data_IF_028419664299
#
_entry.id   IF_028419664299
#
_cell.length_a   1.000
_cell.length_b   1.000
_cell.length_c   1.000
_cell.angle_alpha   90.00
_cell.angle_beta   90.00
_cell.angle_gamma   90.00
#
_symmetry.space_group_name_H-M   'P 1'
#
loop_
_entity.id
_entity.type
_entity.pdbx_description
1 polymer ?
#
# COMPACT_ATOMS: atom_id res chain seq x y z
N UNK A 1 3.83 -27.20 6.59
CA UNK A 1 3.88 -26.70 5.17
C UNK A 1 3.63 -25.46 5.65
N UNK A 2 5.16 -25.03 5.23
CA UNK A 2 5.28 -23.36 6.06
C UNK A 2 4.82 -22.55 4.58
N UNK A 3 4.09 -21.77 4.45
CA UNK A 3 3.67 -20.85 3.10
C UNK A 3 4.70 -19.72 2.98
N UNK A 4 4.78 -20.22 1.29
CA UNK A 4 5.81 -18.78 1.36
C UNK A 4 5.93 -17.74 1.96
N UNK A 5 7.31 -16.91 2.50
CA UNK A 5 7.40 -15.52 3.19
C UNK A 5 7.29 -14.79 1.88
N UNK A 6 6.72 -14.29 1.31
CA UNK A 6 6.81 -13.04 0.14
C UNK A 6 7.86 -12.68 0.74
N UNK A 7 9.04 -12.49 -0.33
CA UNK A 7 10.01 -11.05 -0.14
C UNK A 7 9.37 -9.93 -0.19
N UNK A 8 9.51 -9.66 1.40
CA UNK A 8 9.39 -7.79 1.80
C UNK A 8 10.35 -7.34 0.62
N UNK A 9 9.36 -6.95 -0.61
CA UNK A 9 9.97 -5.92 -1.30
C UNK A 9 9.84 -4.09 -0.75
N UNK A 10 10.63 -3.47 -1.42
CA UNK A 10 10.57 -2.11 -1.09
C UNK A 10 9.17 -1.33 -1.68
N UNK A 11 8.20 -1.89 -2.49
CA UNK A 11 6.81 -1.88 -2.89
C UNK A 11 5.83 -2.25 -1.45
N UNK A 12 6.05 -3.85 -1.07
CA UNK A 12 5.40 -3.74 -0.59
C UNK A 12 5.35 -3.09 1.35
N UNK A 13 6.90 -2.53 1.39
CA UNK A 13 6.62 -1.52 2.56
C UNK A 13 6.20 -0.06 2.84
N UNK A 14 5.90 -0.08 1.32
CA UNK A 14 5.34 0.88 0.65
C UNK A 14 4.00 0.76 0.76
N UNK A 15 3.44 -0.10 0.42
CA UNK A 15 1.76 -0.80 1.01
C UNK A 15 1.25 -0.43 2.50
N UNK A 16 2.19 -1.14 3.09
CA UNK A 16 2.25 -1.21 4.98
C UNK A 16 2.14 0.15 5.36
N UNK A 17 2.83 1.36 4.47
CA UNK A 17 3.23 2.32 5.18
C UNK A 17 1.41 3.68 4.89
N UNK A 18 1.04 3.11 3.59
CA UNK A 18 -0.17 3.81 3.14
C UNK A 18 -0.97 3.24 3.48
N UNK A 19 -1.37 1.44 3.65
CA UNK A 19 -2.17 0.95 4.63
C UNK A 19 -2.60 1.53 6.20
N UNK A 20 -1.40 1.57 6.57
CA UNK A 20 -1.51 1.89 8.04
C UNK A 20 -2.42 3.56 8.47
N UNK A 21 -1.90 4.23 7.41
CA UNK A 21 -1.93 6.04 7.51
C UNK A 21 -3.07 6.12 7.18
N UNK A 22 -4.01 5.27 6.07
CA UNK A 22 -5.47 4.58 5.73
C UNK A 22 -6.42 4.72 6.91
N UNK A 23 -5.57 3.45 7.55
CA UNK A 23 -6.55 2.58 9.08
C UNK A 23 -6.54 4.11 9.76
N UNK A 24 -5.57 5.02 10.22
CA UNK A 24 -5.24 5.63 11.12
C UNK A 24 -6.22 6.30 10.73
N UNK A 25 -6.54 7.33 9.79
CA UNK A 25 -7.55 8.00 9.36
C UNK A 25 -8.33 7.78 8.93
N UNK A 26 -8.57 6.40 8.71
CA UNK A 26 -10.12 6.04 7.91
C UNK A 26 -11.13 5.01 9.09
N UNK A 27 -12.42 4.39 8.70
CA UNK A 27 -12.91 3.38 9.32
C UNK A 27 -12.83 2.06 8.81
N UNK A 28 -11.92 1.96 7.39
CA UNK A 28 -11.82 1.13 6.57
C UNK A 28 -10.83 -0.26 7.78
N UNK A 29 -11.13 -1.02 6.93
CA UNK A 29 -10.48 -2.71 7.79
C UNK A 29 -9.18 -2.86 7.26
N UNK A 30 -8.67 -3.91 7.92
CA UNK A 30 -7.21 -4.12 7.10
C UNK A 30 -7.41 -4.53 5.62
N UNK A 31 -8.06 -5.25 5.10
CA UNK A 31 -8.49 -5.99 3.91
C UNK A 31 -8.61 -4.67 2.58
N UNK A 32 -9.63 -3.51 3.24
CA UNK A 32 -9.87 -2.86 2.37
C UNK A 32 -9.06 -2.02 2.86
N UNK A 33 -8.08 -1.46 3.78
CA UNK A 33 -7.24 -0.30 3.57
C UNK A 33 -5.81 -0.49 2.73
N UNK A 34 -5.68 -2.33 2.53
CA UNK A 34 -4.20 -2.63 2.20
C UNK A 34 -4.77 -2.55 0.79
N UNK A 35 -5.90 -2.82 0.00
CA UNK A 35 -6.52 -2.49 -1.63
C UNK A 35 -6.35 -1.19 -2.26
N UNK A 36 -7.25 -0.16 -0.85
CA UNK A 36 -6.99 1.05 -1.32
C UNK A 36 -5.47 1.61 -1.19
N UNK A 37 -4.46 0.89 -0.25
CA UNK A 37 -3.46 1.66 -0.84
C UNK A 37 -2.69 1.18 -1.76
N UNK A 38 -2.92 0.10 -2.18
CA UNK A 38 -2.21 -0.26 -3.47
C UNK A 38 -2.46 0.54 -4.83
N UNK A 39 -4.15 0.64 -4.75
CA UNK A 39 -4.45 1.88 -5.86
C UNK A 39 -4.36 3.09 -5.75
N UNK A 40 -3.35 3.61 -4.28
CA UNK A 40 -3.36 5.25 -4.06
C UNK A 40 -1.88 4.40 -4.63
N UNK A 41 -1.27 4.01 -4.53
CA UNK A 41 0.91 4.22 -5.01
C UNK A 41 0.18 3.69 -6.37
N UNK A 42 -0.21 3.13 -7.02
CA UNK A 42 -1.00 2.91 -8.44
C UNK A 42 -0.56 5.00 -9.27
N UNK A 43 -1.98 5.28 -8.31
CA UNK A 43 -2.43 6.45 -8.95
C UNK A 43 -0.74 7.69 -8.58
N UNK A 44 -0.30 7.55 -7.62
CA UNK A 44 1.37 8.05 -7.16
C UNK A 44 2.29 7.65 -8.21
N UNK A 45 2.39 6.77 -8.97
CA UNK A 45 2.96 6.30 -9.68
C UNK A 45 2.87 6.47 -11.36
N UNK A 46 1.59 6.76 -11.36
CA UNK A 46 0.98 7.59 -12.94
C UNK A 46 1.36 8.78 -12.55
N UNK A 47 1.55 9.75 -11.79
CA UNK A 47 1.49 11.00 -11.80
C UNK A 47 2.88 11.32 -12.52
N UNK A 48 3.62 12.11 -13.49
CA UNK A 48 4.76 12.24 -14.34
C UNK A 48 5.41 12.79 -13.35
N UNK A 49 7.13 11.89 -13.19
CA UNK A 49 7.89 12.49 -12.10
C UNK A 49 8.12 13.99 -12.31
N UNK A 50 7.81 14.90 -13.19
CA UNK A 50 7.59 16.45 -13.36
C UNK A 50 7.11 17.15 -12.20
N UNK A 51 5.82 16.12 -11.39
CA UNK A 51 4.99 17.08 -10.72
C UNK A 51 5.17 16.08 -9.30
N UNK A 52 6.26 15.70 -9.05
CA UNK A 52 6.46 15.02 -7.94
C UNK A 52 7.32 15.93 -6.55
#
# INVERSE_FOLDING_TARGET
MSAPVEPRTPYMKRVELVAETIKAHSKLKDEAASELAVHVLHALNSIPEQMR
#
